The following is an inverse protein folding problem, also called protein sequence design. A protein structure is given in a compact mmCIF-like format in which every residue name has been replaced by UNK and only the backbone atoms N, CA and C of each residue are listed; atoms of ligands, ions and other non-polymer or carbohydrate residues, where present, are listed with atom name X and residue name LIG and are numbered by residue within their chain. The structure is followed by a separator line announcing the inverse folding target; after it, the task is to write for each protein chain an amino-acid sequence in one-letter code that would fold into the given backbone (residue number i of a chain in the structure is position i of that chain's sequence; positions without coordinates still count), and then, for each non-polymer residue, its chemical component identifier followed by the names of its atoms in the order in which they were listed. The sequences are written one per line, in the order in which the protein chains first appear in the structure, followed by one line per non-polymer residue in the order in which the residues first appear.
data_IF_573817606650
#
_entry.id   IF_573817606650
#
_cell.length_a   1.000
_cell.length_b   1.000
_cell.length_c   1.000
_cell.angle_alpha   90.00
_cell.angle_beta   90.00
_cell.angle_gamma   90.00
#
_symmetry.space_group_name_H-M   'P 1'
#
loop_
_entity.id
_entity.type
_entity.pdbx_description
1 polymer ?
#
# COMPACT_ATOMS: atom_id res chain seq x y z
N UNK A 1 -10.59 16.07 9.62
CA UNK A 1 -10.81 14.61 8.40
C UNK A 1 -9.60 14.15 9.33
N UNK A 2 -9.57 13.07 9.11
CA UNK A 2 -8.36 11.93 9.43
C UNK A 2 -7.59 11.95 8.49
N UNK A 3 -6.22 11.59 8.97
CA UNK A 3 -4.86 11.40 8.25
C UNK A 3 -5.28 10.02 7.12
N UNK A 4 -5.02 10.27 6.02
CA UNK A 4 -5.45 8.62 5.11
C UNK A 4 -4.01 8.15 4.71
N UNK A 5 -4.06 6.94 4.92
CA UNK A 5 -2.93 6.12 4.43
C UNK A 5 -3.47 5.30 3.07
N UNK A 6 -3.07 5.41 2.11
CA UNK A 6 -3.17 4.88 1.15
C UNK A 6 -1.93 3.93 0.17
N UNK A 7 -2.52 3.09 -0.81
CA UNK A 7 -0.95 2.80 -1.43
C UNK A 7 -1.53 2.24 -2.82
N UNK A 8 -1.13 2.96 -4.09
CA UNK A 8 -1.36 2.38 -5.61
C UNK A 8 0.33 1.56 -5.75
N UNK A 9 0.10 1.15 -7.31
CA UNK A 9 0.77 0.38 -7.23
C UNK A 9 1.56 0.78 -8.97
N UNK A 10 2.40 0.61 -9.26
CA UNK A 10 3.17 1.35 -10.46
C UNK A 10 3.73 -0.09 -10.85
N UNK A 11 3.37 -0.71 -12.55
CA UNK A 11 4.07 -1.33 -12.89
C UNK A 11 4.97 -1.40 -13.95
N UNK A 12 6.00 -1.92 -13.67
CA UNK A 12 7.34 -1.75 -14.69
C UNK A 12 7.15 -2.77 -16.02
N UNK A 13 8.30 -2.85 -16.66
CA UNK A 13 7.90 -3.57 -18.01
C UNK A 13 8.52 -5.04 -18.03
N UNK A 14 9.10 -5.13 -16.69
CA UNK A 14 9.29 -6.50 -16.50
C UNK A 14 8.12 -7.32 -15.58
N UNK A 15 7.30 -6.61 -15.70
CA UNK A 15 5.62 -6.84 -14.81
C UNK A 15 5.93 -7.19 -12.89
N UNK A 16 6.87 -6.41 -12.72
CA UNK A 16 7.22 -6.08 -11.22
C UNK A 16 6.93 -4.85 -10.97
N UNK A 17 6.42 -4.94 -9.76
CA UNK A 17 5.28 -3.80 -8.86
C UNK A 17 6.18 -3.08 -8.22
N UNK A 18 5.77 -1.82 -8.20
CA UNK A 18 6.81 -0.85 -7.02
C UNK A 18 5.33 -0.02 -6.56
N UNK A 19 5.35 -0.19 -5.19
CA UNK A 19 4.56 -0.18 -3.88
C UNK A 19 4.57 2.14 -3.63
N UNK A 20 3.77 2.37 -4.15
CA UNK A 20 3.73 4.08 -3.96
C UNK A 20 3.10 4.07 -2.60
N UNK A 21 3.40 4.37 -1.17
CA UNK A 21 2.99 4.13 0.45
C UNK A 21 2.72 5.81 0.27
N UNK A 22 1.62 6.10 0.62
CA UNK A 22 1.27 7.58 0.50
C UNK A 22 0.64 7.47 2.04
N UNK A 23 0.86 8.69 2.38
CA UNK A 23 0.23 9.49 3.65
C UNK A 23 -0.09 10.98 3.24
N UNK A 24 -1.69 11.03 3.38
CA UNK A 24 -2.35 12.30 2.97
C UNK A 24 -2.83 13.17 3.98
N UNK A 25 -2.49 13.92 4.38
CA UNK A 25 -3.38 14.92 5.51
C UNK A 25 -4.57 15.81 4.61
N UNK A 26 -5.89 15.52 5.05
CA UNK A 26 -6.68 16.02 4.07
C UNK A 26 -7.13 18.06 4.38
N UNK A 27 -6.12 18.29 5.40
CA UNK A 27 -5.69 19.84 5.82
C UNK A 27 -4.32 20.37 4.82
N UNK A 28 -3.98 19.49 4.37
CA UNK A 28 -3.23 19.88 3.32
C UNK A 28 -3.34 19.56 1.69
N UNK A 29 -2.62 20.54 1.12
CA UNK A 29 -2.62 20.36 -0.12
C UNK A 29 -1.67 18.96 -0.94
N UNK A 30 -0.27 18.82 0.37
CA UNK A 30 0.94 18.13 0.06
C UNK A 30 0.35 16.51 0.27
N UNK A 31 0.90 15.42 -0.19
CA UNK A 31 1.51 14.09 0.45
C UNK A 31 2.69 13.56 0.65
N UNK A 32 3.02 12.91 1.48
CA UNK A 32 4.05 12.21 2.41
C UNK A 32 3.71 10.66 0.88
N UNK A 33 5.13 10.29 0.15
CA UNK A 33 4.89 9.38 -0.27
C UNK A 33 6.08 8.97 -0.57
N UNK A 34 6.29 6.94 -0.17
CA UNK A 34 7.63 6.17 -0.56
C UNK A 34 7.52 5.13 -1.96
N UNK A 35 8.28 5.12 -2.43
CA UNK A 35 8.25 4.42 -3.45
C UNK A 35 9.65 3.36 -3.18
N UNK A 36 9.24 1.72 -3.12
CA UNK A 36 9.35 0.75 -2.67
C UNK A 36 9.24 -0.82 -3.58
N UNK A 37 9.96 -1.04 -3.77
CA UNK A 37 9.77 -3.08 -4.23
C UNK A 37 9.00 -3.95 -3.42
N UNK A 38 9.53 -3.70 -1.92
CA UNK A 38 8.98 -4.36 -0.92
C UNK A 38 7.64 -3.78 -0.74
N UNK A 39 6.66 -4.72 -0.44
CA UNK A 39 5.15 -4.95 -0.40
C UNK A 39 4.96 -4.89 1.39
N UNK A 40 5.55 -4.00 1.74
CA UNK A 40 5.87 -3.78 3.73
C UNK A 40 4.98 -2.78 3.91
N UNK A 41 3.56 -2.51 4.22
CA UNK A 41 2.71 -1.93 4.16
C UNK A 41 2.68 -1.03 5.48
N UNK A 42 2.47 -2.17 6.50
CA UNK A 42 2.64 -1.47 7.65
C UNK A 42 3.89 -0.97 8.39
N UNK A 43 5.51 -1.32 7.89
CA UNK A 43 6.14 -0.90 7.77
C UNK A 43 6.16 0.50 7.40
N UNK A 44 6.00 0.28 6.09
CA UNK A 44 6.37 2.41 5.29
C UNK A 44 4.91 2.90 5.74
N UNK A 45 3.90 3.05 6.24
CA UNK A 45 2.88 3.89 6.64
C UNK A 45 3.29 4.32 8.09
N UNK A 46 4.44 3.11 9.00
CA UNK A 46 4.66 4.07 9.98
C UNK A 46 5.99 4.45 9.95
N UNK A 47 7.17 4.51 8.82
CA UNK A 47 7.60 5.34 8.65
C UNK A 47 7.58 6.84 8.18
N UNK A 48 6.26 6.98 7.20
CA UNK A 48 5.74 8.00 6.89
C UNK A 48 5.40 9.18 8.02
N UNK A 49 4.67 8.01 8.84
CA UNK A 49 4.17 8.80 9.80
C UNK A 49 5.05 9.53 10.73
N UNK A 50 6.18 8.90 10.93
CA UNK A 50 7.27 9.24 11.56
C UNK A 50 8.64 10.61 10.67
N UNK A 51 8.26 10.30 9.49
CA UNK A 51 8.94 11.62 8.22
C UNK A 51 7.77 12.34 8.43
N UNK A 52 6.55 12.42 8.56
CA UNK A 52 5.73 13.31 8.92
C UNK A 52 6.23 14.48 10.18
N UNK A 53 6.45 13.42 11.41
CA UNK A 53 6.71 14.40 12.18
C UNK A 53 7.70 14.99 12.55
N UNK A 54 9.02 14.60 11.61
CA UNK A 54 10.41 15.35 11.58
C UNK A 54 10.27 16.05 10.35
N UNK A 55 8.82 16.45 9.78
CA UNK A 55 8.93 17.61 8.59
C UNK A 55 8.35 18.40 8.99
N UNK A 56 7.58 18.12 10.35
CA UNK A 56 6.44 19.46 11.34
C UNK A 56 7.84 20.28 12.33
N UNK A 57 8.94 19.25 12.64
CA UNK A 57 9.95 19.78 13.31
C UNK A 57 10.70 20.88 13.01
N UNK A 58 11.17 21.19 13.11
CA UNK A 58 12.11 23.13 12.84
C UNK A 58 13.98 22.54 12.00
N UNK A 59 14.44 21.38 12.45
CA UNK A 59 15.41 21.14 12.53
C UNK A 59 15.30 20.02 11.21
N UNK A 60 15.16 20.97 9.72
CA UNK A 60 15.27 20.04 8.49
C UNK A 60 16.84 18.91 8.09
N UNK A 61 17.48 19.24 8.86
CA UNK A 61 18.76 18.57 8.92
C UNK A 61 18.83 16.84 9.33
N UNK A 62 17.80 16.75 10.55
CA UNK A 62 17.39 15.49 11.08
C UNK A 62 16.60 14.85 10.12
N UNK A 63 15.68 15.48 9.78
CA UNK A 63 14.59 14.56 8.28
C UNK A 63 16.08 14.07 7.28
N UNK A 64 16.98 14.65 6.54
CA UNK A 64 17.99 14.39 6.23
C UNK A 64 18.55 12.94 6.21
N UNK A 65 19.44 13.11 7.31
CA UNK A 65 19.71 12.39 8.14
C UNK A 65 19.51 11.03 8.43
N UNK A 66 18.21 10.97 8.63
CA UNK A 66 17.70 10.34 8.66
C UNK A 66 17.49 9.13 7.50
N UNK A 67 16.35 10.07 6.42
CA UNK A 67 16.34 9.20 5.41
C UNK A 67 18.01 8.77 4.50
N UNK A 68 18.55 9.15 4.48
CA UNK A 68 20.37 8.87 4.59
C UNK A 68 20.34 7.47 5.47
N UNK A 69 20.07 7.29 6.63
CA UNK A 69 20.30 6.06 6.75
C UNK A 69 19.18 4.88 6.47
N UNK A 70 18.19 5.02 6.43
CA UNK A 70 17.14 4.16 5.77
C UNK A 70 17.52 3.93 4.57
N UNK A 71 17.97 4.76 3.95
CA UNK A 71 18.57 4.03 2.40
C UNK A 71 19.83 3.37 2.44
N UNK A 72 20.72 3.96 3.52
CA UNK A 72 22.14 3.28 3.96
C UNK A 72 21.70 1.70 3.93
N UNK A 73 20.79 1.90 4.60
CA UNK A 73 20.48 0.29 5.57
C UNK A 73 20.08 -0.83 4.69
N UNK A 74 20.53 -1.96 4.91
CA UNK A 74 20.45 -3.50 4.17
C UNK A 74 19.01 -3.76 4.34
N UNK A 75 18.28 -4.45 3.46
CA UNK A 75 16.88 -5.08 3.44
C UNK A 75 17.39 -6.13 4.18
N UNK A 76 16.56 -6.20 5.27
CA UNK A 76 16.56 -7.31 6.52
C UNK A 76 16.45 -9.09 5.73
N UNK A 77 16.92 -9.68 6.28
CA UNK A 77 16.62 -11.25 5.49
C UNK A 77 14.93 -11.54 6.71
N UNK A 78 14.48 -12.22 5.88
CA UNK A 78 12.71 -12.50 6.15
C UNK A 78 12.81 -12.69 7.50
N UNK A 79 12.48 -12.65 8.38
CA UNK A 79 12.11 -12.62 9.89
C UNK A 79 12.60 -11.82 10.89
N UNK A 80 13.95 -11.15 10.16
CA UNK A 80 15.23 -10.16 11.14
C UNK A 80 14.48 -9.00 11.15
N UNK A 81 15.34 -8.58 12.07
CA UNK A 81 14.93 -6.41 12.24
C UNK A 81 15.82 -5.73 12.22
N UNK A 82 15.95 -4.85 11.45
CA UNK A 82 16.89 -3.34 11.16
C UNK A 82 16.62 -2.80 12.29
N UNK A 83 17.72 -2.33 13.15
CA UNK A 83 17.04 -0.91 13.87
C UNK A 83 17.53 0.29 13.38
N UNK A 84 17.16 1.33 13.28
CA UNK A 84 17.64 2.54 12.27
C UNK A 84 18.36 3.70 13.75
N UNK A 85 18.83 4.38 13.88
CA UNK A 85 19.06 5.04 14.78
C UNK A 85 18.69 6.54 14.08
N UNK A 86 17.38 7.34 15.07
CA UNK A 86 17.13 8.23 14.76
C UNK A 86 17.94 9.54 15.37
N UNK A 87 17.84 11.01 15.12
CA UNK A 87 18.25 11.76 15.81
C UNK A 87 17.91 12.35 17.21
N UNK A 88 17.25 11.89 17.31
CA UNK A 88 16.45 11.84 18.95
C UNK A 88 16.90 10.30 19.61
N UNK A 89 17.83 10.30 20.32
CA UNK A 89 18.63 9.43 21.13
C UNK A 89 17.69 8.42 21.54
N UNK A 90 16.09 8.71 21.84
CA UNK A 90 15.30 7.91 22.84
C UNK A 90 14.67 7.09 22.05
N UNK A 91 14.41 7.42 20.76
CA UNK A 91 13.77 7.02 19.81
C UNK A 91 14.32 5.96 18.35
N UNK A 92 14.25 4.32 18.81
CA UNK A 92 14.45 3.94 17.26
C UNK A 92 13.69 3.30 16.61
N UNK A 93 13.75 3.18 15.24
CA UNK A 93 12.59 2.81 14.44
C UNK A 93 13.27 1.75 13.94
N UNK A 94 12.41 0.55 14.65
CA UNK A 94 12.75 -0.65 14.09
C UNK A 94 11.78 -0.87 12.68
N UNK A 95 12.55 -1.33 12.21
CA UNK A 95 12.28 -2.38 10.37
C UNK A 95 12.22 -3.83 10.68
N UNK A 96 11.13 -4.43 10.63
CA UNK A 96 11.12 -6.05 10.81
C UNK A 96 10.61 -6.31 9.70
N UNK A 97 11.35 -7.30 8.87
CA UNK A 97 11.01 -8.00 7.88
C UNK A 97 9.87 -9.06 8.04
N UNK A 98 8.77 -8.68 7.28
CA UNK A 98 7.61 -10.68 7.29
C UNK A 98 8.79 -11.85 7.35
N UNK A 99 7.91 -12.75 7.97
CA UNK A 99 8.52 -13.93 7.98
C UNK A 99 8.41 -14.43 6.22
N UNK A 100 8.60 -15.48 5.53
CA UNK A 100 8.87 -15.87 4.80
C UNK A 100 8.01 -16.91 4.80
N UNK A 101 6.91 -17.12 3.59
CA UNK A 101 5.36 -17.90 3.98
C UNK A 101 4.49 -17.82 4.92
N UNK A 102 4.52 -16.33 5.67
CA UNK A 102 3.90 -16.22 6.41
C UNK A 102 2.07 -15.53 5.89
N UNK A 103 1.27 -16.23 6.52
CA UNK A 103 -0.09 -15.73 5.56
C UNK A 103 -0.55 -14.35 6.36
N UNK A 104 -1.13 -13.04 5.90
CA UNK A 104 -2.08 -12.09 6.93
C UNK A 104 -2.52 -13.29 7.60
N UNK A 105 -1.99 -12.13 9.07
CA UNK A 105 -3.18 -12.46 10.30
C UNK A 105 -3.89 -10.56 10.12
N UNK A 106 -5.36 -11.10 10.60
CA UNK A 106 -6.16 -10.20 11.37
C UNK A 106 -6.06 -9.84 13.01
N UNK A 107 -5.78 -8.93 13.27
CA UNK A 107 -5.97 -7.69 12.81
C UNK A 107 -4.18 -7.18 12.28
N UNK A 108 -3.53 -7.60 12.60
CA UNK A 108 -2.04 -7.06 11.79
C UNK A 108 -1.80 -7.04 11.19
N UNK A 109 -2.44 -7.32 9.69
CA UNK A 109 -2.33 -6.97 8.44
C UNK A 109 -3.27 -5.65 7.92
N UNK A 110 -3.19 -4.91 7.97
CA UNK A 110 -3.89 -3.53 7.49
C UNK A 110 -4.87 -3.85 5.94
N UNK A 111 -4.41 -4.14 5.60
CA UNK A 111 -5.25 -4.38 3.93
C UNK A 111 -6.19 -5.63 4.15
N UNK A 112 -6.02 -6.57 4.90
CA UNK A 112 -6.77 -7.65 5.10
C UNK A 112 -7.70 -7.33 6.17
N UNK A 113 -7.96 -6.82 6.83
CA UNK A 113 -8.62 -6.26 8.52
C UNK A 113 -9.41 -4.91 7.44
N UNK A 114 -8.89 -4.34 6.44
CA UNK A 114 -9.82 -3.44 5.93
C UNK A 114 -10.61 -3.77 5.19
N UNK A 115 -10.32 -4.79 4.12
CA UNK A 115 -11.29 -5.80 3.13
C UNK A 115 -12.22 -6.47 4.08
N UNK A 116 -11.66 -7.07 4.84
CA UNK A 116 -12.42 -7.57 5.85
C UNK A 116 -13.75 -7.12 6.51
N UNK A 117 -13.45 -5.89 6.79
CA UNK A 117 -14.26 -4.84 7.49
C UNK A 117 -15.42 -4.16 6.63
N UNK A 118 -14.98 -3.97 5.16
CA UNK A 118 -15.69 -3.28 3.75
C UNK A 118 -16.31 -4.06 3.38
N UNK A 119 -16.40 -5.40 3.07
CA UNK A 119 -17.11 -6.07 2.24
C UNK A 119 -17.46 -7.68 2.71
N UNK A 120 -18.65 -7.73 2.48
CA UNK A 120 -19.42 -8.82 3.02
C UNK A 120 -18.97 -9.99 2.63
N UNK A 121 -19.20 -11.31 3.50
CA UNK A 121 -18.92 -12.42 3.34
C UNK A 121 -19.17 -13.42 1.83
N UNK A 122 -20.69 -12.37 1.11
CA UNK A 122 -21.12 -12.94 -0.27
C UNK A 122 -20.55 -12.45 -1.22
N UNK A 123 -19.95 -11.14 -0.94
CA UNK A 123 -19.42 -10.52 -1.85
C UNK A 123 -18.20 -10.58 -2.13
N UNK A 124 -17.01 -11.56 -0.90
CA UNK A 124 -15.83 -11.46 -0.78
C UNK A 124 -16.07 -13.19 -1.60
N UNK A 125 -16.73 -13.86 -1.79
CA UNK A 125 -16.79 -15.16 -2.73
C UNK A 125 -16.98 -14.88 -4.02
N UNK A 126 -17.71 -13.73 -4.46
CA UNK A 126 -18.39 -13.57 -5.59
C UNK A 126 -16.70 -13.08 -6.23
N UNK A 127 -15.98 -11.60 -5.33
CA UNK A 127 -14.68 -11.38 -6.07
C UNK A 127 -13.97 -12.74 -6.38
N UNK A 128 -13.39 -13.49 -5.02
CA UNK A 128 -12.51 -14.62 -5.15
C UNK A 128 -13.16 -15.42 -6.40
N UNK A 129 -13.89 -15.90 -6.59
CA UNK A 129 -14.95 -16.82 -8.01
C UNK A 129 -14.26 -16.10 -9.21
N UNK A 130 -14.74 -14.41 -9.24
CA UNK A 130 -14.19 -13.71 -10.53
C UNK A 130 -12.76 -13.44 -10.61
N UNK A 131 -12.32 -13.58 -9.46
CA UNK A 131 -10.19 -13.61 -10.00
C UNK A 131 -10.25 -15.10 -10.03
N UNK A 132 -10.83 -15.44 -9.98
CA UNK A 132 -10.42 -17.54 -10.69
C UNK A 132 -10.94 -17.36 -11.63
N UNK A 133 -11.98 -16.72 -12.53
CA UNK A 133 -12.12 -16.49 -13.82
C UNK A 133 -11.38 -15.55 -15.24
N UNK A 134 -10.33 -14.74 -13.93
CA UNK A 134 -9.92 -13.82 -14.89
C UNK A 134 -10.83 -12.76 -15.10
N UNK A 135 -11.57 -11.98 -14.28
CA UNK A 135 -12.62 -11.77 -14.60
C UNK A 135 -12.23 -9.93 -14.79
N UNK A 136 -12.98 -9.09 -15.36
CA UNK A 136 -12.59 -7.37 -15.66
C UNK A 136 -13.39 -6.77 -13.94
N UNK A 137 -12.42 -6.74 -12.98
CA UNK A 137 -13.23 -6.14 -11.68
C UNK A 137 -12.79 -4.96 -11.07
N UNK A 138 -13.56 -4.35 -10.41
CA UNK A 138 -13.70 -3.02 -10.23
C UNK A 138 -14.24 -2.71 -8.72
N UNK A 139 -13.47 -2.09 -8.44
CA UNK A 139 -13.07 -2.20 -6.79
C UNK A 139 -13.81 -0.76 -7.04
N UNK A 140 -14.86 0.12 -5.94
CA UNK A 140 -15.23 1.59 -5.77
C UNK A 140 -15.19 2.29 -4.40
N UNK A 141 -14.69 2.72 -4.16
CA UNK A 141 -14.70 3.67 -2.36
C UNK A 141 -14.61 4.96 -2.60
N UNK A 142 -15.51 5.82 -1.62
CA UNK A 142 -15.01 7.33 -1.37
C UNK A 142 -13.86 7.25 -0.36
N UNK A 143 -13.07 6.42 0.63
CA UNK A 143 -12.24 6.57 1.07
C UNK A 143 -11.03 5.73 0.37
N UNK A 144 -9.64 6.42 -0.42
CA UNK A 144 -8.81 5.91 -1.12
C UNK A 144 -8.10 4.35 0.46
N UNK A 145 -7.90 4.70 1.12
CA UNK A 145 -7.24 3.64 1.98
C UNK A 145 -8.17 2.29 2.22
N UNK A 146 -9.31 2.36 2.29
CA UNK A 146 -10.14 1.49 1.66
C UNK A 146 -10.38 0.74 0.63
N UNK A 147 -9.97 1.56 -0.66
CA UNK A 147 -10.04 1.07 -1.86
C UNK A 147 -8.84 0.43 -2.06
N UNK A 148 -7.29 1.28 -1.76
CA UNK A 148 -6.59 0.10 -1.97
C UNK A 148 -6.43 -0.69 -1.25
N UNK A 149 -6.20 -0.90 0.05
CA UNK A 149 -6.71 -1.65 1.13
C UNK A 149 -7.74 -3.25 -0.14
N UNK A 150 -8.87 -2.94 -0.16
CA UNK A 150 -9.49 -3.97 -0.55
C UNK A 150 -8.79 -5.17 -1.83
N UNK A 151 -8.06 -3.56 -3.01
CA UNK A 151 -7.72 -4.45 -4.25
C UNK A 151 -6.67 -5.12 -3.62
N UNK A 152 -6.06 -4.56 -3.00
CA UNK A 152 -4.47 -5.63 -2.35
C UNK A 152 -4.76 -6.68 -1.94
N UNK A 153 -5.64 -6.71 -0.22
CA UNK A 153 -6.13 -7.85 0.11
C UNK A 153 -7.05 -8.93 -0.98
N UNK A 154 -7.60 -8.71 -2.05
CA UNK A 154 -8.29 -9.39 -3.05
C UNK A 154 -7.18 -9.93 -3.51
N UNK A 155 -5.97 -10.08 -4.22
CA UNK A 155 -4.91 -10.21 -4.58
C UNK A 155 -4.14 -11.11 -3.67
N UNK A 156 -3.87 -10.86 -2.64
CA UNK A 156 -3.07 -11.80 -1.09
C UNK A 156 -4.19 -13.08 -0.93
N UNK A 157 -5.17 -12.76 -1.29
CA UNK A 157 -6.42 -13.94 -1.17
C UNK A 157 -6.16 -15.05 -1.84
N UNK A 158 -5.72 -14.76 -3.34
CA UNK A 158 -5.46 -15.83 -4.17
C UNK A 158 -4.20 -16.63 -4.26
N UNK A 159 -3.65 -16.46 -3.17
CA UNK A 159 -2.66 -17.12 -2.41
C UNK A 159 -2.56 -19.05 -2.31
N UNK A 160 -1.49 -19.39 -3.55
CA UNK A 160 -0.62 -19.14 -3.74
C UNK A 160 -0.51 -18.35 -4.99
N UNK A 161 -1.16 -18.54 -6.13
CA UNK A 161 -1.51 -17.34 -7.21
C UNK A 161 -1.05 -15.92 -7.32
N UNK A 162 -0.64 -15.53 -8.11
CA UNK A 162 -0.33 -13.98 -8.24
C UNK A 162 -1.23 -13.47 -9.50
N UNK A 163 -1.91 -12.33 -9.50
CA UNK A 163 -2.57 -11.91 -10.28
C UNK A 163 -1.78 -11.31 -11.41
N UNK A 164 -2.15 -11.55 -12.60
CA UNK A 164 -0.87 -11.66 -13.40
C UNK A 164 -1.80 -10.46 -14.99
N UNK A 165 -2.59 -10.36 -14.78
CA UNK A 165 -2.86 -9.05 -15.60
C UNK A 165 -2.69 -7.76 -15.10
N UNK A 166 -3.90 -6.89 -15.66
CA UNK A 166 -3.77 -5.43 -15.17
C UNK A 166 -4.09 -5.33 -13.58
N UNK A 167 -2.72 -5.01 -13.17
CA UNK A 167 -3.23 -4.17 -11.73
C UNK A 167 -3.13 -2.88 -11.20
N UNK A 168 -4.17 -1.91 -10.93
CA UNK A 168 -4.04 -0.92 -10.49
C UNK A 168 -4.67 -1.04 -9.53
N UNK A 169 -4.52 -0.67 -7.94
CA UNK A 169 -5.22 -0.77 -6.92
C UNK A 169 -5.80 0.92 -6.57
N UNK A 170 -5.15 1.66 -6.88
CA UNK A 170 -5.78 3.26 -7.26
C UNK A 170 -5.70 3.91 -8.64
N UNK A 171 -6.91 3.77 -8.98
CA UNK A 171 -6.50 4.70 -10.78
C UNK A 171 -6.51 6.06 -10.50
N UNK A 172 -5.71 6.49 -11.24
CA UNK A 172 -5.78 8.39 -11.48
C UNK A 172 -6.46 8.14 -12.79
N UNK A 173 -7.50 9.97 -12.48
CA UNK A 173 -8.45 10.39 -13.63
C UNK A 173 -7.52 10.84 -14.88
N UNK A 174 -6.34 10.71 -15.30
CA UNK A 174 -5.45 10.28 -16.38
C UNK A 174 -5.32 8.96 -16.79
N UNK A 175 -5.68 8.14 -16.70
CA UNK A 175 -5.75 6.50 -16.47
C UNK A 175 -6.97 5.88 -17.10
N UNK A 176 -8.25 7.08 -16.65
CA UNK A 176 -9.22 6.53 -16.70
C UNK A 176 -9.81 5.37 -18.03
N UNK A 177 -8.98 5.50 -19.74
CA UNK A 177 -9.25 5.01 -20.46
C UNK A 177 -8.59 3.46 -20.67
N UNK A 178 -7.86 3.18 -19.41
CA UNK A 178 -7.69 1.61 -19.04
C UNK A 178 -9.09 0.78 -19.10
N UNK A 179 -9.86 1.52 -18.29
CA UNK A 179 -11.19 0.94 -17.81
C UNK A 179 -12.28 0.09 -19.45
N UNK A 180 -11.45 0.58 -20.48
CA UNK A 180 -11.94 -0.07 -21.68
C UNK A 180 -11.28 -1.28 -22.60
N UNK A 181 -9.83 -1.67 -21.24
CA UNK A 181 -9.11 -2.65 -21.89
C UNK A 181 -9.97 -4.12 -21.83
N UNK A 182 -9.79 -4.20 -23.01
CA UNK A 182 -10.71 -6.08 -23.36
C UNK A 182 -10.30 -7.05 -22.55
N UNK A 183 -8.63 -6.89 -21.87
CA UNK A 183 -8.08 -8.15 -21.41
C UNK A 183 -8.42 -8.49 -20.02
N UNK A 184 -8.20 -8.97 -18.96
CA UNK A 184 -8.83 -8.91 -17.42
C UNK A 184 -8.07 -7.76 -16.84
N UNK A 185 -8.65 -7.21 -15.61
CA UNK A 185 -8.22 -6.49 -15.12
C UNK A 185 -8.62 -6.44 -13.59
N UNK A 186 -7.54 -5.59 -12.57
CA UNK A 186 -7.99 -5.78 -11.34
C UNK A 186 -7.71 -3.99 -10.86
N UNK A 187 -8.70 -3.12 -10.87
CA UNK A 187 -8.59 -1.89 -10.89
C UNK A 187 -9.57 -1.07 -9.52
N UNK A 188 -8.83 -0.39 -8.61
CA UNK A 188 -9.45 0.83 -8.02
C UNK A 188 -9.60 1.80 -8.41
N UNK A 189 -11.21 2.13 -8.38
CA UNK A 189 -11.64 3.26 -9.17
C UNK A 189 -12.49 4.43 -8.13
N UNK A 190 -11.55 4.93 -7.47
CA UNK A 190 -12.02 6.46 -6.50
C UNK A 190 -13.89 6.83 -7.07
N UNK A 191 -14.59 6.45 -5.89
CA UNK A 191 -16.28 7.79 -6.62
C UNK A 191 -15.91 8.91 -6.98
N UNK A 192 -15.34 10.15 -6.98
CA UNK A 192 -14.91 11.25 -7.62
C UNK A 192 -14.40 10.53 -9.55
N UNK A 193 -14.00 9.83 -9.87
CA UNK A 193 -14.03 9.39 -11.03
C UNK A 193 -15.02 8.80 -11.74
N UNK A 194 -16.06 8.21 -11.17
CA UNK A 194 -17.26 7.61 -12.02
C UNK A 194 -18.46 8.59 -11.94
N UNK A 195 -18.19 9.66 -11.06
CA UNK A 195 -19.39 11.01 -11.06
C UNK A 195 -18.65 11.74 -11.93
#
# INVERSE_FOLDING_TARGET
AMVQHFSFVLTSIDSKWTFGFCRHDPKTETALVVLSSLPWHEMFYKLLNHIATLTSSTNSGDLWKFLGNVYASNVPMPGTSVTISLPDPSVTYVCQSPRQFQLPSIPENRNLTEYYSAVDAHNMMIIFASMLYERRIIFTSKRLSRLSACVQAANALIYPMIWQHIYIPVLPLALMDYLLAPMPFLIGVPTPILE
#
